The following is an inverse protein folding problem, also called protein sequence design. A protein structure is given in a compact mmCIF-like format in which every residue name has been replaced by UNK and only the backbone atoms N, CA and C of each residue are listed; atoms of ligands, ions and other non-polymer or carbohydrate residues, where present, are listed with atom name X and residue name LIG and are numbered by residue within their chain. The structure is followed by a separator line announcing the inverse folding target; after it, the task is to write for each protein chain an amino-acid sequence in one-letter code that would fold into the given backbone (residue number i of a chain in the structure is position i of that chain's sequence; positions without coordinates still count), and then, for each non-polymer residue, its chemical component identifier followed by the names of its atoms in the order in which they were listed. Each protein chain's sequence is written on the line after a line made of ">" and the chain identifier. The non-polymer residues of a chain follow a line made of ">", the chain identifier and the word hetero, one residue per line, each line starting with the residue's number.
data_IF_541960318256
#
_entry.id   IF_541960318256
#
_cell.length_a   1.000
_cell.length_b   1.000
_cell.length_c   1.000
_cell.angle_alpha   90.00
_cell.angle_beta   90.00
_cell.angle_gamma   90.00
#
_symmetry.space_group_name_H-M   'P 1'
#
loop_
_entity.id
_entity.type
_entity.pdbx_description
1 polymer ?
#
# COMPACT_ATOMS: atom_id res chain seq x y z
N UNK A 1 -32.01 -14.21 -4.55
CA UNK A 1 -31.39 -14.72 -3.45
C UNK A 1 -31.52 -14.61 -1.69
N UNK A 2 -31.32 -15.71 -1.29
CA UNK A 2 -31.76 -16.00 -0.10
C UNK A 2 -31.70 -14.96 1.24
N UNK A 3 -32.80 -14.49 2.20
CA UNK A 3 -32.26 -14.10 3.75
C UNK A 3 -31.10 -13.89 4.20
N UNK A 4 -30.39 -15.51 3.89
CA UNK A 4 -29.24 -15.96 4.87
C UNK A 4 -28.11 -15.15 3.94
N UNK A 5 -27.96 -15.54 2.79
CA UNK A 5 -27.04 -14.71 1.85
C UNK A 5 -27.07 -14.14 1.82
N UNK A 6 -27.69 -12.60 2.17
CA UNK A 6 -27.84 -11.23 2.25
C UNK A 6 -26.96 -11.22 3.64
N UNK A 7 -27.55 -12.01 4.83
CA UNK A 7 -27.14 -11.37 6.07
C UNK A 7 -25.13 -12.00 6.19
N UNK A 8 -24.87 -13.07 5.68
CA UNK A 8 -23.69 -13.57 5.37
C UNK A 8 -22.75 -12.70 4.52
N UNK A 9 -22.82 -12.22 3.46
CA UNK A 9 -22.43 -10.99 2.83
C UNK A 9 -22.15 -9.38 3.38
N UNK A 10 -23.12 -9.33 4.47
CA UNK A 10 -23.11 -7.86 5.08
C UNK A 10 -22.08 -8.64 6.06
N UNK A 11 -21.64 -9.10 6.67
CA UNK A 11 -20.75 -9.88 7.93
C UNK A 11 -19.49 -9.68 7.05
N UNK A 12 -19.32 -9.91 6.03
CA UNK A 12 -18.07 -10.24 5.04
C UNK A 12 -17.49 -8.92 4.94
N UNK A 13 -18.61 -7.83 4.33
CA UNK A 13 -18.44 -6.30 3.91
C UNK A 13 -18.04 -5.82 5.61
N UNK A 14 -18.70 -5.73 6.36
CA UNK A 14 -18.41 -5.39 7.57
C UNK A 14 -16.86 -5.80 8.01
N UNK A 15 -16.65 -6.77 8.12
CA UNK A 15 -15.78 -7.44 8.31
C UNK A 15 -14.44 -6.51 8.08
N UNK A 16 -14.66 -6.75 6.75
CA UNK A 16 -13.63 -5.96 5.84
C UNK A 16 -13.31 -4.48 5.89
N UNK A 17 -14.43 -3.53 6.34
CA UNK A 17 -14.59 -2.54 6.44
C UNK A 17 -13.78 -2.05 7.77
N UNK A 18 -13.97 -2.85 9.02
CA UNK A 18 -13.16 -2.92 10.03
C UNK A 18 -11.84 -3.18 10.16
N UNK A 19 -11.31 -3.76 8.70
CA UNK A 19 -9.92 -4.33 9.69
C UNK A 19 -9.26 -4.08 7.88
N UNK A 20 -9.52 -3.36 6.92
CA UNK A 20 -8.43 -2.83 5.94
C UNK A 20 -9.26 -1.76 4.93
N UNK A 21 -10.22 -1.63 5.46
CA UNK A 21 -11.14 -0.50 4.20
C UNK A 21 -9.95 1.22 4.27
N UNK A 22 -9.33 1.30 5.48
CA UNK A 22 -8.65 2.51 5.82
C UNK A 22 -7.49 2.09 4.99
N UNK A 23 -6.50 0.86 4.83
CA UNK A 23 -5.85 0.48 4.38
C UNK A 23 -5.95 0.97 2.82
N UNK A 24 -7.08 0.25 2.73
CA UNK A 24 -7.14 0.41 0.81
C UNK A 24 -7.75 1.81 0.26
N UNK A 25 -8.21 2.41 0.77
CA UNK A 25 -8.43 3.80 0.80
C UNK A 25 -7.15 4.93 0.66
N UNK A 26 -6.12 4.66 1.84
CA UNK A 26 -4.87 5.72 1.61
C UNK A 26 -4.44 4.91 0.85
N UNK A 27 -4.29 3.85 0.25
CA UNK A 27 -3.35 3.50 -0.96
C UNK A 27 -4.12 3.91 -2.29
N UNK A 28 -5.20 4.51 -2.25
CA UNK A 28 -5.75 5.01 -3.69
C UNK A 28 -5.58 6.41 -3.73
N UNK A 29 -4.67 6.96 -2.77
CA UNK A 29 -4.19 8.07 -2.67
C UNK A 29 -2.77 8.42 -4.23
N UNK A 30 -2.45 7.48 -4.42
CA UNK A 30 -1.34 6.90 -5.29
C UNK A 30 -2.16 7.13 -6.86
N UNK A 31 -2.79 6.13 -7.48
CA UNK A 31 -3.33 6.45 -8.60
C UNK A 31 -3.58 7.64 -8.50
N UNK A 32 -4.53 8.10 -7.26
CA UNK A 32 -5.86 9.38 -7.81
C UNK A 32 -4.45 10.67 -8.37
N UNK A 33 -3.24 10.92 -7.90
CA UNK A 33 -2.22 11.41 -7.74
C UNK A 33 -1.39 11.17 -9.07
N UNK A 34 -1.84 10.03 -9.43
CA UNK A 34 -1.11 9.71 -10.95
C UNK A 34 -2.18 10.38 -12.00
N UNK A 35 -3.38 10.22 -11.77
CA UNK A 35 -4.56 10.78 -12.43
C UNK A 35 -4.31 12.36 -12.61
N UNK A 36 -3.80 12.58 -11.95
CA UNK A 36 -4.04 14.08 -12.00
C UNK A 36 -2.38 14.77 -12.29
N UNK A 37 -1.68 14.25 -11.81
CA UNK A 37 -0.43 14.20 -12.66
C UNK A 37 -0.07 13.94 -13.90
N UNK A 38 -0.51 12.82 -14.21
CA UNK A 38 -0.78 12.74 -15.98
C UNK A 38 -1.51 13.54 -16.60
N UNK A 39 -2.00 14.45 -15.89
CA UNK A 39 -2.62 15.63 -17.12
C UNK A 39 -4.24 14.99 -17.11
N UNK A 40 -4.95 14.52 -17.02
CA UNK A 40 -6.34 14.11 -16.91
C UNK A 40 -7.44 14.81 -16.51
N UNK A 41 -7.98 15.26 -17.56
CA UNK A 41 -9.20 16.24 -17.26
C UNK A 41 -10.45 16.35 -16.81
N UNK A 42 -10.94 16.38 -16.02
CA UNK A 42 -12.40 15.26 -16.19
C UNK A 42 -13.28 16.32 -16.63
N UNK A 43 -13.20 17.83 -16.62
CA UNK A 43 -14.09 18.79 -17.73
C UNK A 43 -13.77 18.39 -19.51
N UNK A 44 -12.80 17.72 -19.91
CA UNK A 44 -12.64 17.68 -21.20
C UNK A 44 -12.93 16.12 -21.57
N UNK A 45 -12.38 15.10 -20.65
CA UNK A 45 -12.56 13.35 -20.89
C UNK A 45 -13.73 12.77 -20.18
N UNK A 46 -14.16 13.53 -19.22
CA UNK A 46 -15.53 12.55 -18.57
C UNK A 46 -14.94 11.91 -17.13
N UNK A 47 -15.69 11.52 -16.26
CA UNK A 47 -16.11 11.12 -15.24
C UNK A 47 -15.64 9.36 -15.05
N UNK A 48 -16.12 8.76 -16.85
CA UNK A 48 -16.13 7.14 -16.65
C UNK A 48 -14.66 6.82 -16.59
N UNK A 49 -13.82 6.93 -16.93
CA UNK A 49 -12.77 5.87 -17.33
C UNK A 49 -11.74 6.44 -16.18
N UNK A 50 -11.67 7.59 -15.33
CA UNK A 50 -10.99 7.35 -13.89
C UNK A 50 -12.00 6.79 -12.48
N UNK A 51 -13.21 6.78 -12.92
CA UNK A 51 -14.37 5.99 -12.34
C UNK A 51 -14.11 4.80 -12.50
N UNK A 52 -14.40 4.36 -13.18
CA UNK A 52 -13.60 2.56 -13.83
C UNK A 52 -12.28 2.76 -12.94
N UNK A 53 -11.19 3.40 -13.63
CA UNK A 53 -9.86 3.11 -13.04
C UNK A 53 -10.05 3.10 -11.45
N UNK A 54 -10.43 3.92 -10.74
CA UNK A 54 -10.81 3.78 -9.32
C UNK A 54 -11.41 3.04 -8.87
N UNK A 55 -12.25 2.29 -9.78
CA UNK A 55 -13.32 1.02 -9.03
C UNK A 55 -12.16 -0.11 -8.95
N UNK A 56 -11.51 -0.07 -10.33
CA UNK A 56 -10.92 -1.26 -10.73
C UNK A 56 -9.79 -1.61 -9.61
N UNK A 57 -9.21 -0.44 -9.30
CA UNK A 57 -7.92 -0.48 -7.98
C UNK A 57 -8.36 -0.50 -6.81
N UNK A 58 -9.62 0.15 -6.67
CA UNK A 58 -9.91 -0.31 -5.13
C UNK A 58 -10.50 -1.69 -5.27
N UNK A 59 -10.96 -2.17 -6.22
CA UNK A 59 -10.94 -3.76 -5.77
C UNK A 59 -9.41 -5.02 -6.37
N UNK A 60 -8.97 -4.40 -6.57
CA UNK A 60 -7.58 -4.95 -6.86
C UNK A 60 -6.64 -4.59 -5.32
N UNK A 61 -7.05 -3.60 -5.24
CA UNK A 61 -6.29 -3.58 -3.27
C UNK A 61 -6.84 -4.28 -2.43
N UNK A 62 -8.37 -4.36 -2.77
CA UNK A 62 -8.99 -5.14 -1.83
C UNK A 62 -9.09 -6.48 -2.09
N UNK A 63 -8.61 -6.84 -3.33
CA UNK A 63 -8.28 -8.10 -3.45
C UNK A 63 -7.10 -9.12 -2.75
N UNK A 64 -5.96 -7.95 -2.99
CA UNK A 64 -4.27 -8.30 -2.20
C UNK A 64 -4.70 -8.55 -0.74
N UNK A 65 -5.59 -7.84 0.13
CA UNK A 65 -5.44 -7.41 1.59
C UNK A 65 -6.39 -8.88 1.95
N UNK A 66 -7.70 -9.55 1.08
CA UNK A 66 -8.45 -10.52 1.58
C UNK A 66 -7.69 -11.84 0.77
N UNK A 67 -6.95 -11.44 -0.38
CA UNK A 67 -6.42 -12.99 -0.55
C UNK A 67 -4.96 -13.02 0.37
N UNK A 68 -4.46 -12.13 1.47
CA UNK A 68 -3.62 -12.13 1.86
C UNK A 68 -4.07 -12.81 3.29
N UNK A 69 -5.32 -12.51 4.07
CA UNK A 69 -5.48 -12.77 4.68
C UNK A 69 -6.21 -14.15 5.07
N UNK A 70 -6.58 -14.03 3.61
CA UNK A 70 -7.20 -16.05 3.51
C UNK A 70 -5.47 -17.05 3.50
N UNK A 71 -4.43 -16.80 3.07
CA UNK A 71 -3.25 -16.97 2.76
C UNK A 71 -2.62 -17.40 4.23
N UNK A 72 -2.83 -16.19 4.92
CA UNK A 72 -1.88 -15.92 6.42
C UNK A 72 -2.97 -16.58 7.49
N UNK A 73 -3.87 -17.24 6.98
CA UNK A 73 -5.19 -17.57 8.09
C UNK A 73 -4.62 -18.27 9.10
N UNK A 74 -3.27 -19.04 9.10
CA UNK A 74 -2.98 -20.24 10.13
C UNK A 74 -2.45 -19.42 11.13
N UNK A 75 -1.34 -18.03 10.26
CA UNK A 75 -0.10 -17.52 11.19
C UNK A 75 -0.83 -16.46 11.81
N UNK A 76 -2.01 -15.41 11.31
CA UNK A 76 -2.79 -14.59 11.84
C UNK A 76 -3.70 -15.14 13.34
N UNK A 77 -3.55 -16.37 13.62
CA UNK A 77 -4.77 -17.57 14.21
C UNK A 77 -3.50 -17.50 15.64
N UNK A 78 -2.10 -17.29 15.29
CA UNK A 78 -1.50 -17.96 16.18
C UNK A 78 -1.07 -16.66 17.09
N UNK A 79 -0.99 -15.15 16.23
CA UNK A 79 -0.80 -13.78 16.57
C UNK A 79 -1.38 -13.35 17.48
N UNK A 80 -1.50 -12.89 18.76
CA UNK A 80 -2.36 -12.84 19.83
C UNK A 80 -3.52 -11.50 19.80
N UNK A 81 -2.04 -10.27 18.55
CA UNK A 81 -2.97 -9.07 18.63
C UNK A 81 -3.66 -9.40 17.22
N UNK A 82 -3.74 -10.19 16.57
CA UNK A 82 -4.05 -10.62 15.18
C UNK A 82 -5.59 -11.50 15.26
N UNK A 83 -5.46 -12.65 16.07
CA UNK A 83 -6.36 -13.83 16.48
C UNK A 83 -7.85 -13.13 17.07
N UNK A 84 -8.03 -12.30 17.38
CA UNK A 84 -9.24 -11.93 18.12
C UNK A 84 -10.24 -10.87 16.46
N UNK A 85 -9.28 -10.78 15.21
CA UNK A 85 -9.58 -10.09 13.92
C UNK A 85 -9.73 -10.60 12.76
N UNK A 86 -9.26 -11.96 13.18
CA UNK A 86 -9.38 -13.58 12.19
C UNK A 86 -11.04 -13.63 11.75
N UNK A 87 -11.29 -13.63 10.05
CA UNK A 87 -12.32 -13.67 9.82
C UNK A 87 -13.19 -15.08 9.75
N UNK A 88 -12.74 -16.17 10.93
CA UNK A 88 -13.33 -17.30 11.09
C UNK A 88 -13.44 -16.82 12.66
N UNK A 89 -13.23 -16.14 13.38
CA UNK A 89 -13.97 -16.07 14.68
C UNK A 89 -14.80 -14.81 14.65
N UNK A 90 -15.07 -14.13 13.54
CA UNK A 90 -16.59 -13.44 12.80
C UNK A 90 -17.10 -14.73 12.22
N UNK A 91 -17.25 -15.48 12.46
CA UNK A 91 -17.94 -17.01 11.94
C UNK A 91 -18.71 -16.39 10.63
N UNK A 92 -17.28 -16.15 9.48
CA UNK A 92 -16.84 -16.05 8.23
C UNK A 92 -15.84 -17.39 7.66
N UNK A 93 -16.74 -18.22 6.96
CA UNK A 93 -15.91 -19.31 6.55
C UNK A 93 -14.60 -18.96 5.51
N UNK A 94 -13.44 -19.97 5.70
CA UNK A 94 -12.23 -19.43 5.00
C UNK A 94 -12.82 -19.85 3.08
N UNK A 95 -13.64 -20.42 2.60
CA UNK A 95 -14.08 -20.74 1.40
C UNK A 95 -15.01 -18.94 0.71
N UNK A 96 -15.47 -18.40 1.80
CA UNK A 96 -16.11 -17.13 1.40
C UNK A 96 -15.36 -16.00 1.35
N UNK A 97 -14.31 -15.83 2.31
CA UNK A 97 -13.32 -14.71 1.78
C UNK A 97 -12.31 -15.31 0.36
N UNK A 98 -12.04 -16.77 0.00
CA UNK A 98 -11.70 -17.03 -0.77
C UNK A 98 -12.28 -16.44 -1.94
N UNK A 99 -13.71 -16.97 -1.95
CA UNK A 99 -14.65 -16.11 -3.63
C UNK A 99 -14.78 -14.69 -3.48
N UNK A 100 -14.72 -13.87 -2.30
CA UNK A 100 -14.46 -12.71 -2.41
C UNK A 100 -13.14 -12.36 -2.75
N UNK A 101 -12.14 -12.56 -2.80
CA UNK A 101 -10.97 -12.41 -3.19
C UNK A 101 -10.95 -12.97 -4.74
N UNK A 102 -11.97 -14.03 -5.15
CA UNK A 102 -11.80 -14.28 -6.28
C UNK A 102 -12.85 -12.87 -7.04
N UNK A 103 -13.57 -12.78 -6.45
CA UNK A 103 -14.58 -11.53 -7.72
C UNK A 103 -14.35 -10.15 -7.34
N UNK A 104 -13.26 -9.38 -6.27
CA UNK A 104 -12.63 -8.74 -6.52
C UNK A 104 -11.64 -8.44 -7.33
N UNK A 105 -10.89 -9.63 -8.10
CA UNK A 105 -10.13 -9.40 -8.84
C UNK A 105 -10.45 -9.74 -10.25
N UNK A 106 -11.76 -10.32 -10.27
CA UNK A 106 -12.15 -10.14 -11.87
C UNK A 106 -13.26 -8.67 -11.84
N UNK A 107 -13.40 -7.87 -11.04
CA UNK A 107 -14.37 -6.73 -10.85
C UNK A 107 -12.77 -5.83 -11.40
N UNK A 108 -11.72 -6.18 -10.63
CA UNK A 108 -10.76 -5.43 -11.19
C UNK A 108 -10.04 -5.45 -12.76
N UNK A 109 -10.35 -6.91 -12.89
CA UNK A 109 -9.76 -7.12 -14.75
C UNK A 109 -10.76 -6.65 -15.18
N UNK A 110 -12.03 -6.63 -15.20
CA UNK A 110 -13.31 -6.01 -16.05
C UNK A 110 -13.30 -4.51 -16.25
N UNK A 111 -12.96 -3.79 -14.86
CA UNK A 111 -12.81 -2.28 -15.25
C UNK A 111 -11.48 -1.98 -15.47
N UNK A 112 -10.17 -2.38 -15.47
CA UNK A 112 -9.39 -2.19 -16.21
C UNK A 112 -9.38 -2.48 -17.84
N UNK A 113 -10.03 -3.60 -17.91
CA UNK A 113 -9.70 -3.95 -19.56
C UNK A 113 -10.57 -2.86 -20.34
N UNK A 114 -12.01 -2.58 -19.66
CA UNK A 114 -12.81 -1.26 -20.53
C UNK A 114 -12.14 0.12 -19.81
N UNK A 115 -10.91 0.23 -19.17
CA UNK A 115 -10.56 1.41 -19.28
C UNK A 115 -9.25 1.63 -20.73
N UNK A 116 -8.67 0.56 -20.76
CA UNK A 116 -7.53 0.42 -21.65
C UNK A 116 -6.10 -0.96 -21.30
N UNK A 117 -5.48 -1.07 -22.31
CA UNK A 117 -4.57 -1.43 -22.60
C UNK A 117 -3.31 -1.64 -21.03
N UNK A 118 -2.92 -0.06 -20.91
CA UNK A 118 -2.16 0.00 -19.79
C UNK A 118 -2.32 -0.36 -18.80
N UNK A 119 -3.76 0.11 -18.00
CA UNK A 119 -4.34 -0.48 -17.09
C UNK A 119 -4.97 -1.85 -16.34
N UNK A 120 -5.01 -2.71 -17.87
CA UNK A 120 -5.26 -3.70 -17.76
C UNK A 120 -3.28 -4.77 -17.15
N UNK A 121 -2.51 -4.12 -17.54
CA UNK A 121 -0.90 -4.59 -17.34
C UNK A 121 -0.34 -3.67 -16.35
N UNK A 122 -1.00 -3.18 -16.02
CA UNK A 122 -0.29 -2.56 -14.80
C UNK A 122 -1.23 -2.63 -13.50
N UNK A 123 -2.24 -3.32 -13.77
CA UNK A 123 -3.42 -4.23 -12.84
C UNK A 123 -2.64 -5.45 -12.46
N UNK A 124 -2.47 -5.91 -13.79
CA UNK A 124 -2.14 -7.56 -13.39
C UNK A 124 -0.42 -7.69 -13.23
N UNK A 125 0.04 -6.65 -13.54
CA UNK A 125 1.61 -6.63 -12.54
C UNK A 125 1.38 -6.44 -11.08
N UNK A 126 0.71 -5.60 -10.10
CA UNK A 126 0.17 -5.48 -8.79
C UNK A 126 -0.40 -6.21 -8.54
N UNK A 127 -1.69 -7.45 -8.94
CA UNK A 127 -1.95 -8.49 -9.27
C UNK A 127 -0.92 -9.57 -8.85
N UNK A 128 -0.14 -9.94 -9.98
CA UNK A 128 0.70 -10.72 -9.93
C UNK A 128 2.11 -10.55 -8.25
N UNK A 129 2.16 -9.35 -8.48
CA UNK A 129 2.82 -9.20 -6.73
C UNK A 129 2.17 -9.06 -5.86
N UNK A 130 0.93 -8.97 -5.61
CA UNK A 130 0.20 -9.39 -4.60
C UNK A 130 0.13 -10.54 -4.29
N UNK A 131 0.04 -11.20 -5.09
CA UNK A 131 0.54 -12.99 -5.19
C UNK A 131 1.33 -13.16 -4.57
N UNK A 132 2.53 -13.34 -5.18
CA UNK A 132 3.99 -13.65 -4.99
C UNK A 132 4.02 -13.13 -3.77
N UNK A 133 3.74 -11.81 -3.09
CA UNK A 133 3.95 -11.18 -1.81
C UNK A 133 2.95 -12.68 -0.78
N UNK A 134 1.89 -12.60 -0.41
CA UNK A 134 0.90 -13.76 0.11
C UNK A 134 1.66 -15.27 -0.16
N UNK A 135 1.82 -15.49 -1.09
CA UNK A 135 2.18 -17.26 -1.54
C UNK A 135 3.42 -17.85 -2.19
N UNK A 136 4.48 -16.85 -2.65
CA UNK A 136 5.84 -17.13 -2.65
C UNK A 136 6.70 -17.61 -1.20
N UNK A 137 7.74 -18.54 -1.41
CA UNK A 137 8.44 -18.68 -0.41
C UNK A 137 9.70 -18.09 -0.51
N UNK A 138 10.15 -17.54 -2.05
CA UNK A 138 11.18 -16.80 -2.51
C UNK A 138 10.94 -15.04 -2.86
N UNK A 139 9.73 -14.61 -3.31
CA UNK A 139 9.25 -13.64 -3.15
C UNK A 139 8.31 -12.95 -2.28
N UNK A 140 8.22 -13.99 -1.34
CA UNK A 140 6.86 -13.80 -0.32
C UNK A 140 7.52 -12.97 1.09
N UNK A 141 6.30 -12.58 1.65
CA UNK A 141 6.88 -11.91 3.43
C UNK A 141 8.05 -12.75 3.79
N UNK A 142 7.95 -13.53 3.76
CA UNK A 142 9.04 -14.47 4.65
C UNK A 142 10.25 -14.03 4.15
N UNK A 143 10.89 -13.65 2.63
CA UNK A 143 11.77 -13.27 2.39
C UNK A 143 12.13 -12.04 2.58
N UNK A 144 13.44 -11.53 3.67
CA UNK A 144 13.90 -10.34 3.81
C UNK A 144 14.28 -9.79 2.39
N UNK A 145 14.38 -8.21 2.01
CA UNK A 145 14.91 -7.46 1.15
C UNK A 145 13.59 -7.64 0.31
N UNK A 146 13.50 -9.11 -0.52
CA UNK A 146 12.43 -9.43 -1.48
C UNK A 146 11.20 -8.51 -0.84
N UNK A 147 10.91 -8.72 -0.08
CA UNK A 147 9.36 -8.16 0.67
C UNK A 147 9.25 -6.39 0.46
N UNK A 148 10.51 -5.95 0.50
CA UNK A 148 10.04 -4.92 0.72
C UNK A 148 10.41 -4.02 -0.76
N UNK A 149 11.17 -5.17 -1.72
CA UNK A 149 11.44 -4.35 -2.68
C UNK A 149 10.00 -4.94 -3.58
N UNK A 150 9.39 -5.44 -3.58
CA UNK A 150 7.78 -6.49 -4.19
C UNK A 150 7.19 -4.92 -3.57
N UNK A 151 7.45 -4.49 -2.16
CA UNK A 151 6.52 -3.22 -2.23
C UNK A 151 7.06 -1.59 -2.87
N UNK A 152 8.53 -1.78 -3.04
CA UNK A 152 9.10 -0.81 -4.15
C UNK A 152 8.20 -0.67 -5.48
N UNK A 153 8.16 -2.05 -5.78
CA UNK A 153 7.52 -2.33 -7.46
C UNK A 153 5.78 -2.11 -7.42
N UNK A 154 5.43 -2.54 -6.15
CA UNK A 154 3.95 -1.94 -6.02
C UNK A 154 3.95 -0.66 -5.69
N UNK A 155 4.50 0.15 -5.19
CA UNK A 155 3.91 1.25 -4.73
C UNK A 155 4.25 2.25 -6.14
N UNK A 156 5.72 1.55 -7.21
CA UNK A 156 5.82 1.82 -8.36
C UNK A 156 4.47 2.04 -9.22
N UNK A 157 4.08 0.82 -9.17
CA UNK A 157 3.18 0.50 -10.35
C UNK A 157 1.66 1.03 -10.11
N UNK A 158 1.04 1.41 -8.65
CA UNK A 158 0.10 1.72 -8.27
C UNK A 158 -0.24 3.46 -8.50
N UNK A 159 1.10 4.06 -8.98
CA UNK A 159 1.12 5.47 -9.36
C UNK A 159 0.92 5.23 -10.89
N UNK A 160 1.76 4.47 -11.64
CA UNK A 160 1.89 4.46 -12.91
C UNK A 160 0.58 3.64 -13.32
N UNK A 161 -0.17 3.08 -12.66
CA UNK A 161 -1.55 2.77 -13.20
C UNK A 161 -2.57 4.05 -13.39
N UNK A 162 -2.54 5.03 -12.66
CA UNK A 162 -3.31 6.07 -12.32
C UNK A 162 -3.12 7.08 -13.77
N UNK A 163 -1.20 6.87 -13.58
CA UNK A 163 -0.59 8.18 -14.64
C UNK A 163 -0.35 7.80 -15.98
N UNK A 164 -0.84 6.82 -16.20
CA UNK A 164 -1.17 6.52 -17.66
C UNK A 164 -2.51 6.06 -18.14
N UNK A 165 -3.59 7.09 -17.50
CA UNK A 165 -4.94 7.03 -17.93
C UNK A 165 -5.21 7.89 -19.13
N UNK A 166 -4.59 8.94 -18.96
CA UNK A 166 -4.27 10.00 -20.21
C UNK A 166 -2.82 10.56 -20.52
N UNK A 167 -1.71 9.73 -19.98
CA UNK A 167 -0.06 9.98 -20.22
C UNK A 167 0.64 8.68 -20.67
N UNK A 168 0.96 8.92 -21.86
CA UNK A 168 2.18 7.57 -22.17
C UNK A 168 3.41 7.54 -21.07
N UNK A 169 3.57 6.55 -20.90
CA UNK A 169 5.09 6.34 -19.60
C UNK A 169 6.18 6.76 -20.48
N UNK A 170 6.69 7.99 -19.60
CA UNK A 170 8.20 8.93 -19.71
C UNK A 170 9.05 8.87 -18.61
N UNK A 171 9.73 9.47 -18.36
CA UNK A 171 11.01 9.29 -17.23
C UNK A 171 10.27 9.89 -16.18
N UNK A 172 9.20 11.05 -16.56
CA UNK A 172 8.77 11.59 -15.15
C UNK A 172 8.04 10.94 -14.54
N UNK A 173 7.22 10.02 -15.42
CA UNK A 173 6.58 9.21 -14.64
C UNK A 173 7.25 8.28 -14.22
N UNK A 174 7.80 7.96 -14.69
CA UNK A 174 8.56 6.94 -13.51
C UNK A 174 9.57 7.26 -12.61
N UNK A 175 10.18 8.53 -12.79
CA UNK A 175 10.47 9.15 -11.24
C UNK A 175 9.81 9.46 -10.08
N UNK A 176 8.40 9.55 -10.88
CA UNK A 176 7.64 10.29 -9.24
C UNK A 176 7.02 8.85 -9.02
N UNK A 177 6.59 8.21 -9.89
CA UNK A 177 6.22 6.26 -9.26
C UNK A 177 7.48 5.53 -8.51
N UNK A 178 8.60 5.95 -8.87
CA UNK A 178 10.02 5.35 -8.08
C UNK A 178 9.67 6.12 -6.60
N UNK A 179 9.58 7.69 -6.53
CA UNK A 179 8.78 8.61 -5.21
C UNK A 179 7.68 7.70 -4.25
N UNK A 180 7.13 7.38 -5.11
CA UNK A 180 5.79 6.48 -4.46
C UNK A 180 6.38 5.01 -3.84
N UNK A 181 6.78 4.36 -4.58
CA UNK A 181 7.66 2.91 -4.18
C UNK A 181 8.55 3.16 -2.92
N UNK A 182 9.37 4.50 -2.89
CA UNK A 182 10.26 4.56 -1.97
C UNK A 182 8.94 4.34 -0.67
N UNK A 183 8.30 5.43 -1.11
CA UNK A 183 7.21 5.62 0.43
C UNK A 183 6.31 4.47 0.92
N UNK A 184 6.62 3.65 -0.25
CA UNK A 184 5.24 2.60 0.02
C UNK A 184 6.28 1.26 0.54
N UNK A 185 7.54 1.15 0.27
CA UNK A 185 8.54 0.14 0.85
C UNK A 185 9.10 0.81 2.42
N UNK A 186 9.33 1.52 2.62
CA UNK A 186 9.86 2.22 3.81
C UNK A 186 8.27 1.96 4.84
N UNK A 187 7.46 2.64 4.48
CA UNK A 187 6.26 2.09 4.88
C UNK A 187 6.29 0.43 5.34
N UNK A 188 6.54 -0.44 4.68
CA UNK A 188 6.77 -1.62 4.72
C UNK A 188 7.60 -2.15 5.99
N UNK A 189 8.90 -1.55 5.97
CA UNK A 189 10.21 -1.99 6.85
C UNK A 189 9.89 -1.12 8.23
N UNK A 190 8.62 -0.44 8.71
CA UNK A 190 8.21 0.30 9.37
C UNK A 190 6.91 -0.71 10.31
N UNK A 191 6.09 -1.56 9.04
CA UNK A 191 5.27 -2.14 9.64
C UNK A 191 5.75 -3.47 10.36
N UNK A 192 6.97 -3.99 9.43
CA UNK A 192 7.18 -5.21 10.03
C UNK A 192 8.15 -5.19 11.05
N UNK A 193 8.56 -3.80 11.99
CA UNK A 193 9.14 -3.71 13.44
C UNK A 193 7.96 -3.92 14.19
N UNK A 194 6.56 -2.93 13.93
CA UNK A 194 5.57 -3.26 14.54
C UNK A 194 4.86 -4.21 14.64
N UNK A 195 5.09 -5.52 13.52
CA UNK A 195 4.57 -6.82 13.52
C UNK A 195 5.65 -7.90 13.62
N UNK A 196 6.94 -7.74 14.26
CA UNK A 196 8.09 -8.07 14.85
C UNK A 196 7.72 -8.70 15.59
N UNK A 197 6.58 -9.13 16.76
CA UNK A 197 6.57 -10.46 18.07
C UNK A 197 5.30 -11.22 17.35
N UNK A 198 4.65 -10.74 16.30
CA UNK A 198 3.89 -11.83 15.73
C UNK A 198 4.27 -12.60 14.71
N UNK A 199 5.29 -11.79 14.02
CA UNK A 199 5.92 -12.59 12.92
C UNK A 199 7.20 -13.47 13.89
N UNK A 200 7.61 -13.57 14.75
CA UNK A 200 8.59 -13.98 15.27
C UNK A 200 7.85 -15.62 15.75
N UNK A 201 6.85 -15.37 16.66
CA UNK A 201 6.29 -16.52 17.16
C UNK A 201 5.66 -17.40 15.86
N UNK A 202 5.23 -17.06 14.54
CA UNK A 202 5.21 -17.60 13.24
C UNK A 202 6.00 -18.09 12.42
N UNK A 203 7.60 -17.79 12.54
CA UNK A 203 8.32 -18.17 12.03
C UNK A 203 8.23 -17.47 10.67
N UNK A 204 7.94 -16.42 10.86
CA UNK A 204 8.06 -15.46 9.09
C UNK A 204 9.01 -14.93 9.45
N UNK A 205 10.36 -14.59 8.76
CA UNK A 205 11.57 -14.20 8.38
C UNK A 205 11.15 -12.70 7.69
N UNK A 206 10.72 -11.51 8.72
CA UNK A 206 10.60 -10.61 7.95
C UNK A 206 12.28 -9.58 7.82
N UNK A 207 12.19 -8.37 7.53
CA UNK A 207 13.61 -7.74 7.93
C UNK A 207 14.29 -7.89 9.34
N UNK A 208 12.63 -7.40 10.09
CA UNK A 208 12.73 -7.24 11.37
C UNK A 208 13.14 -7.96 12.11
N UNK A 209 12.57 -9.61 12.07
CA UNK A 209 12.98 -10.65 12.51
C UNK A 209 14.84 -11.30 12.28
N UNK A 210 14.74 -10.99 10.98
CA UNK A 210 16.29 -11.14 10.89
C UNK A 210 17.13 -10.44 10.89
N UNK A 211 17.16 -8.76 10.97
CA UNK A 211 18.12 -8.41 11.05
C UNK A 211 17.56 -7.39 12.58
N UNK A 212 17.02 -7.49 13.14
CA UNK A 212 16.22 -7.10 14.21
C UNK A 212 15.82 -5.86 14.19
N UNK A 213 14.66 -5.44 15.05
CA UNK A 213 13.67 -4.43 15.23
C UNK A 213 14.38 -2.62 14.64
N UNK A 214 15.85 -2.54 15.44
CA UNK A 214 16.73 -1.94 15.40
C UNK A 214 16.79 -1.37 13.86
N UNK A 215 17.35 -2.36 13.04
CA UNK A 215 18.32 -2.63 11.80
C UNK A 215 16.96 -2.18 10.91
N UNK A 216 15.61 -3.19 11.06
CA UNK A 216 14.84 -2.29 10.09
C UNK A 216 14.00 -1.28 10.17
N UNK A 217 13.71 -0.58 11.65
CA UNK A 217 13.73 0.82 11.65
C UNK A 217 15.03 1.99 10.92
N UNK A 218 16.21 1.76 10.92
CA UNK A 218 17.04 2.05 10.15
C UNK A 218 17.08 2.31 8.84
N UNK A 219 16.96 1.03 8.37
CA UNK A 219 16.48 1.06 6.73
C UNK A 219 14.94 1.79 6.72
N UNK A 220 13.72 1.63 7.60
CA UNK A 220 12.82 2.20 6.80
C UNK A 220 13.01 3.57 6.74
N UNK A 221 13.75 4.66 8.13
CA UNK A 221 14.39 6.12 7.79
C UNK A 221 15.10 6.32 7.04
N UNK A 222 16.16 5.60 6.44
CA UNK A 222 16.81 5.67 5.08
C UNK A 222 16.17 5.50 3.96
N UNK A 223 15.42 4.60 3.78
CA UNK A 223 14.27 4.99 2.43
C UNK A 223 13.34 5.90 2.36
N UNK A 224 12.86 6.28 3.69
CA UNK A 224 12.14 7.68 3.60
C UNK A 224 13.01 9.18 3.32
N UNK A 225 14.32 9.04 3.60
CA UNK A 225 15.37 9.98 3.74
C UNK A 225 15.39 10.17 2.04
N UNK A 226 15.32 9.07 1.21
CA UNK A 226 15.79 8.40 0.24
C UNK A 226 14.50 9.29 -0.65
N UNK A 227 13.58 9.01 -0.17
CA UNK A 227 11.83 9.42 -0.66
C UNK A 227 11.96 11.01 -0.68
N UNK A 228 12.48 11.85 0.40
CA UNK A 228 12.42 13.12 0.83
C UNK A 228 13.15 13.35 -0.22
N UNK A 229 14.70 13.15 -0.58
CA UNK A 229 15.41 13.74 -1.29
C UNK A 229 14.95 13.74 -3.40
N UNK A 230 14.18 12.65 -3.63
CA UNK A 230 13.74 12.36 -4.53
C UNK A 230 13.11 13.56 -4.92
N UNK A 231 11.53 13.64 -3.76
CA UNK A 231 10.82 14.57 -4.08
C UNK A 231 11.45 16.04 -3.91
N UNK A 232 12.26 16.30 -3.41
CA UNK A 232 12.81 17.59 -3.16
C UNK A 232 13.65 18.30 -5.03
N UNK A 233 14.55 17.02 -5.21
CA UNK A 233 14.86 16.57 -6.79
C UNK A 233 13.76 17.39 -7.77
N UNK A 234 12.95 16.21 -7.56
CA UNK A 234 11.35 16.51 -8.85
C UNK A 234 11.00 17.94 -8.71
N UNK A 235 11.01 18.43 -7.39
CA UNK A 235 10.54 20.00 -6.99
C UNK A 235 11.63 20.75 -7.67
N UNK A 236 13.11 20.65 -7.51
CA UNK A 236 13.77 21.36 -8.27
C UNK A 236 14.41 21.47 -9.44
N UNK A 237 14.07 20.37 -10.47
CA UNK A 237 14.08 19.84 -11.35
C UNK A 237 12.37 20.43 -11.92
N UNK A 238 11.70 21.02 -11.50
CA UNK A 238 10.18 21.60 -12.32
C UNK A 238 9.21 20.13 -12.57
N UNK A 239 9.79 19.18 -12.31
CA UNK A 239 8.88 18.33 -12.45
C UNK A 239 7.53 18.04 -11.96
N UNK A 240 7.67 18.67 -10.45
CA UNK A 240 7.12 18.53 -9.35
C UNK A 240 6.60 20.16 -9.00
N UNK A 241 5.41 20.26 -8.06
CA UNK A 241 4.89 21.76 -7.58
C UNK A 241 6.72 22.12 -6.53
N UNK A 242 6.87 23.96 -7.21
CA UNK A 242 7.89 24.19 -6.13
C UNK A 242 8.14 24.33 -4.81
N UNK A 243 6.86 24.61 -4.38
CA UNK A 243 6.55 24.28 -2.70
C UNK A 243 7.47 23.34 -1.98
N UNK A 244 6.91 22.01 -3.00
CA UNK A 244 7.59 20.89 -2.27
C UNK A 244 9.14 20.86 -2.08
N UNK A 245 10.09 21.99 -2.39
CA UNK A 245 11.25 21.82 -1.64
C UNK A 245 10.98 21.83 -0.19
N UNK A 246 9.87 22.56 0.46
CA UNK A 246 9.81 22.50 1.96
C UNK A 246 10.10 21.16 2.40
N UNK A 247 9.83 19.84 1.45
CA UNK A 247 9.95 18.45 2.31
C UNK A 247 11.16 18.21 2.90
N UNK A 248 12.05 18.89 2.60
CA UNK A 248 13.67 18.92 3.57
C UNK A 248 13.18 19.76 4.83
N UNK A 249 12.04 19.92 5.13
CA UNK A 249 11.43 20.83 6.94
C UNK A 249 10.81 19.38 6.84
N UNK A 250 10.27 19.07 6.22
CA UNK A 250 8.82 17.71 7.00
C UNK A 250 10.21 16.63 7.26
N UNK A 251 11.09 16.60 6.17
CA UNK A 251 11.87 15.49 6.78
C UNK A 251 12.85 15.50 8.10
N UNK A 252 13.31 16.86 8.13
CA UNK A 252 13.82 16.95 9.66
C UNK A 252 12.59 16.41 10.97
N UNK A 253 11.08 16.78 10.66
CA UNK A 253 10.25 16.52 11.45
C UNK A 253 10.34 15.43 11.60
N UNK A 254 10.19 14.19 10.41
CA UNK A 254 10.11 12.91 10.50
C UNK A 254 11.65 12.23 11.04
N UNK A 255 12.60 13.09 11.18
CA UNK A 255 13.90 12.57 11.92
C UNK A 255 13.85 12.81 13.25
N UNK A 256 13.02 14.05 13.65
CA UNK A 256 13.36 14.41 14.85
C UNK A 256 12.36 13.24 15.58
N UNK A 257 11.33 12.27 15.11
CA UNK A 257 10.28 11.64 15.27
C UNK A 257 11.01 10.45 15.45
N UNK A 258 11.46 10.27 14.35
CA UNK A 258 12.77 8.84 14.12
C UNK A 258 13.90 8.79 15.87
N UNK A 259 14.08 9.57 15.93
CA UNK A 259 15.24 9.99 16.90
C UNK A 259 14.21 9.81 18.32
N UNK A 260 13.22 10.30 18.53
CA UNK A 260 12.06 9.89 19.27
C UNK A 260 11.78 8.93 20.15
N UNK A 261 11.77 7.99 18.69
CA UNK A 261 11.03 6.33 18.48
C UNK A 261 12.47 5.80 19.14
N UNK A 262 13.60 6.05 18.43
CA UNK A 262 14.82 4.96 18.76
C UNK A 262 15.08 5.27 20.68
N UNK A 263 14.90 6.50 20.98
CA UNK A 263 14.85 6.61 22.56
C UNK A 263 13.68 6.03 23.60
N UNK A 264 12.89 6.13 22.80
CA UNK A 264 11.51 5.27 23.55
C UNK A 264 11.49 3.83 23.57
N UNK A 265 12.18 3.06 22.31
CA UNK A 265 12.20 1.59 21.96
C UNK A 265 11.38 1.35 21.05
N UNK A 266 11.46 0.38 20.31
CA UNK A 266 10.79 -0.35 19.30
C UNK A 266 9.56 -0.99 19.52
N UNK A 267 8.44 -0.71 20.44
CA UNK A 267 7.68 -1.85 20.95
C UNK A 267 6.47 -1.29 19.48
N UNK A 268 5.72 -2.51 19.44
CA UNK A 268 4.07 -2.06 19.16
C UNK A 268 3.76 -0.88 19.02
N UNK A 269 3.33 0.25 20.04
CA UNK A 269 3.36 0.90 20.10
C UNK A 269 4.07 2.35 19.58
N UNK A 270 5.28 2.08 20.02
CA UNK A 270 6.21 2.95 19.10
C UNK A 270 6.11 3.13 17.36
N UNK A 271 6.06 1.85 17.04
CA UNK A 271 6.00 1.45 16.04
C UNK A 271 4.54 2.20 15.21
N UNK A 272 3.56 1.51 15.83
CA UNK A 272 2.58 2.54 15.61
C UNK A 272 1.84 4.03 15.43
N UNK A 273 2.56 4.66 16.21
CA UNK A 273 3.16 5.97 16.63
C UNK A 273 3.70 6.64 15.86
N UNK A 274 4.84 5.80 15.19
CA UNK A 274 5.54 6.71 13.89
C UNK A 274 4.88 5.61 12.81
N UNK A 275 4.31 5.07 12.64
CA UNK A 275 3.25 5.42 11.71
C UNK A 275 1.97 5.54 11.26
N UNK A 276 1.17 6.49 11.99
CA UNK A 276 0.22 7.79 11.81
C UNK A 276 1.25 9.06 11.56
N UNK A 277 2.14 9.55 12.07
CA UNK A 277 2.63 10.41 12.00
C UNK A 277 3.41 10.80 10.32
N UNK A 278 3.95 9.68 9.95
CA UNK A 278 4.44 9.70 8.32
C UNK A 278 3.46 9.61 7.51
N UNK A 279 2.50 8.73 8.02
CA UNK A 279 1.26 8.79 7.04
C UNK A 279 0.80 10.28 7.07
N UNK A 280 0.32 11.06 7.68
CA UNK A 280 -0.40 12.30 7.84
C UNK A 280 0.93 13.14 7.49
N UNK A 281 2.39 12.99 7.25
CA UNK A 281 3.30 13.91 6.36
C UNK A 281 3.17 13.79 5.04
N UNK A 282 3.05 12.57 4.95
CA UNK A 282 2.68 12.40 3.31
C UNK A 282 1.25 12.20 2.55
N UNK A 283 0.63 12.59 3.45
CA UNK A 283 -1.43 12.71 3.49
C UNK A 283 -0.83 14.71 2.85
N UNK A 284 -0.09 14.74 4.00
CA UNK A 284 0.07 16.65 3.12
C UNK A 284 0.93 16.84 2.51
N UNK A 285 1.40 15.81 2.15
CA UNK A 285 2.50 16.31 0.59
C UNK A 285 1.94 15.71 -0.71
N UNK A 286 1.16 14.50 -0.43
CA UNK A 286 -0.21 14.56 -1.40
C UNK A 286 -1.00 15.70 -1.64
N UNK A 287 -1.70 16.62 -0.98
CA UNK A 287 -2.12 17.65 -0.89
C UNK A 287 -1.65 19.06 -1.69
N UNK A 288 -0.47 19.09 -1.33
CA UNK A 288 0.47 20.04 -1.94
C UNK A 288 0.75 19.59 -3.34
N UNK A 289 0.98 17.97 -3.58
CA UNK A 289 1.48 17.95 -5.28
C UNK A 289 -0.53 18.34 -5.62
N UNK A 290 -1.57 18.71 -4.95
CA UNK A 290 -2.85 18.53 -5.83
C UNK A 290 -2.93 20.30 -6.10
N UNK A 291 -1.77 20.69 -5.09
CA UNK A 291 -2.30 22.46 -5.10
C UNK A 291 -1.58 23.09 -6.12
N UNK A 292 -0.49 22.35 -6.69
CA UNK A 292 0.48 23.17 -7.93
C UNK A 292 0.07 22.71 -9.08
#
# INVERSE_FOLDING_TARGET
>A
MTAKTVRQYGRIIRHFASTRALEVLALQASPILGIFLGGYRIERDGVVAPGLLALGSCALTAHIFVFNDWAGYASDLRDPLRAPHVFSRQGIRRREVAWSAIALLVLAIVAFAAVGMPALLFGAAIAALGFLYSGSPVLGKSTPIAASLNHLLGGTLHFLLGYTLSHTLDANGAWIGLFFGLVFAAGHLNQEVRDYDGDLVNGIRTNAVVFGRRQAFLASLFTFTAAYAMLTGLAAFGILPRLLLWSSVAWLLHLAWSLHALRRGLDFETAQWMQRRYRWLFALVGLVMLAG
#
